data_IF_897692778641
#
_entry.id   IF_897692778641
#
_cell.length_a   1.000
_cell.length_b   1.000
_cell.length_c   1.000
_cell.angle_alpha   90.00
_cell.angle_beta   90.00
_cell.angle_gamma   90.00
#
_symmetry.space_group_name_H-M   'P 1'
#
loop_
_entity.id
_entity.type
_entity.pdbx_description
1 polymer ?
#
# COMPACT_ATOMS: atom_id res chain seq x y z
N UNK A 1 22.67 3.65 42.89
CA UNK A 1 21.48 3.85 42.05
C UNK A 1 22.36 4.32 40.63
N UNK A 2 22.80 3.29 39.77
CA UNK A 2 22.98 3.30 38.42
C UNK A 2 22.28 1.96 37.46
N UNK A 3 22.31 1.10 38.47
CA UNK A 3 21.73 0.35 38.26
C UNK A 3 20.12 0.00 37.52
N UNK A 4 19.20 0.72 38.13
CA UNK A 4 17.35 1.04 38.59
C UNK A 4 17.61 1.91 37.01
N UNK A 5 18.08 3.34 36.91
CA UNK A 5 18.23 3.70 35.63
C UNK A 5 18.74 3.06 34.30
N UNK A 6 19.40 1.99 34.17
CA UNK A 6 20.01 0.84 32.90
C UNK A 6 18.39 0.19 32.77
N UNK A 7 18.07 -0.54 34.36
CA UNK A 7 16.93 -1.09 33.69
C UNK A 7 15.57 -0.54 33.46
N UNK A 8 15.34 0.68 33.77
CA UNK A 8 14.60 1.30 32.98
C UNK A 8 14.67 2.05 31.45
N UNK A 9 15.81 2.11 31.06
CA UNK A 9 16.12 2.19 29.34
C UNK A 9 16.06 1.07 28.91
N UNK A 10 16.20 0.02 29.40
CA UNK A 10 16.07 -1.62 29.05
C UNK A 10 14.50 -1.54 28.40
N UNK A 11 13.95 -1.44 29.77
CA UNK A 11 12.45 -1.40 29.64
C UNK A 11 11.76 -0.30 28.35
N UNK A 12 12.21 1.14 28.26
CA UNK A 12 11.67 1.63 27.22
C UNK A 12 12.23 0.96 26.03
N UNK A 13 13.39 0.78 25.83
CA UNK A 13 13.38 0.34 24.51
C UNK A 13 12.88 -0.67 23.83
N UNK A 14 12.67 -2.09 25.00
CA UNK A 14 11.89 -3.05 24.97
C UNK A 14 10.60 -2.43 24.09
N UNK A 15 9.90 -1.69 25.57
CA UNK A 15 8.46 -1.64 25.18
C UNK A 15 8.53 -0.45 23.39
N UNK A 16 9.63 0.22 22.87
CA UNK A 16 9.48 0.99 22.10
C UNK A 16 9.81 0.03 20.80
N UNK A 17 10.41 -0.82 20.98
CA UNK A 17 10.77 -2.33 20.14
C UNK A 17 9.43 -3.03 19.55
N UNK A 18 8.70 -3.47 20.79
CA UNK A 18 7.24 -3.94 20.96
C UNK A 18 6.37 -2.99 20.19
N UNK A 19 6.45 -1.89 20.07
CA UNK A 19 5.47 -1.02 19.12
C UNK A 19 5.85 -0.56 17.93
N UNK A 20 6.77 -0.70 17.42
CA UNK A 20 7.28 -0.57 16.20
C UNK A 20 7.08 -1.64 15.66
N UNK A 21 7.05 -3.13 16.08
CA UNK A 21 6.49 -4.51 15.66
C UNK A 21 5.05 -5.00 15.70
N UNK A 22 4.60 -3.92 16.54
CA UNK A 22 3.19 -3.69 16.19
C UNK A 22 1.99 -2.81 15.45
N UNK A 23 3.37 -2.45 14.19
CA UNK A 23 2.84 -2.10 12.51
C UNK A 23 2.40 -3.65 12.58
N UNK A 24 0.65 -3.78 12.25
CA UNK A 24 -0.36 -4.77 12.07
C UNK A 24 -0.11 -4.65 10.40
N UNK A 25 1.10 -5.19 9.83
CA UNK A 25 1.00 -5.62 8.42
C UNK A 25 -0.63 -6.52 8.08
N UNK A 26 -1.22 -5.82 7.20
CA UNK A 26 -2.63 -5.85 7.19
C UNK A 26 -2.44 -6.20 5.05
N UNK A 27 -3.34 -7.73 4.75
CA UNK A 27 -3.19 -7.83 3.51
C UNK A 27 -4.71 -6.87 2.70
N UNK A 28 -4.07 -5.89 1.74
CA UNK A 28 -4.70 -5.22 1.18
C UNK A 28 -4.81 -5.80 -0.34
N UNK A 29 -5.44 -6.04 -1.03
CA UNK A 29 -6.01 -6.48 -2.33
C UNK A 29 -6.61 -5.41 -3.52
N UNK A 30 -5.46 -5.33 -4.51
CA UNK A 30 -6.43 -4.02 -5.15
C UNK A 30 -6.76 -4.61 -6.68
N UNK A 31 -7.64 -5.02 -7.57
CA UNK A 31 -8.03 -5.40 -8.53
C UNK A 31 -7.89 -4.19 -9.30
N UNK A 32 -6.56 -3.74 -10.79
CA UNK A 32 -7.22 -3.18 -11.75
C UNK A 32 -7.69 -3.59 -13.00
N UNK A 33 -8.82 -3.13 -13.33
CA UNK A 33 -9.33 -3.56 -14.42
C UNK A 33 -8.23 -3.14 -15.48
N UNK A 34 -7.48 -3.74 -15.75
CA UNK A 34 -6.58 -2.98 -17.52
C UNK A 34 -7.46 -4.40 -18.56
N UNK A 35 -6.82 -3.51 -19.82
CA UNK A 35 -6.97 -4.44 -21.31
C UNK A 35 -7.06 -6.18 -21.15
N UNK A 36 -7.15 -6.34 -22.26
CA UNK A 36 -7.84 -8.12 -22.11
C UNK A 36 -6.79 -9.09 -21.54
N UNK A 37 -5.64 -8.65 -21.41
CA UNK A 37 -4.32 -9.72 -21.01
C UNK A 37 -3.58 -8.90 -19.49
N UNK A 38 -4.09 -7.71 -19.45
CA UNK A 38 -3.39 -7.12 -17.99
C UNK A 38 -1.94 -7.67 -17.72
N UNK A 39 -1.07 -8.07 -18.81
CA UNK A 39 -0.02 -8.61 -18.93
C UNK A 39 1.58 -7.90 -18.47
N UNK A 40 1.43 -6.74 -18.80
CA UNK A 40 2.80 -5.94 -18.73
C UNK A 40 2.64 -4.60 -17.38
N UNK A 41 1.65 -4.51 -16.68
CA UNK A 41 1.24 -3.41 -16.34
C UNK A 41 1.84 -3.15 -14.65
N UNK A 42 3.33 -2.37 -14.71
CA UNK A 42 3.65 -2.37 -13.22
C UNK A 42 2.48 -1.55 -12.80
N UNK A 43 2.52 -1.67 -11.35
CA UNK A 43 1.29 -1.13 -10.72
C UNK A 43 2.56 -0.78 -8.91
N UNK A 44 2.06 0.33 -8.83
CA UNK A 44 2.40 1.18 -7.41
C UNK A 44 1.40 1.73 -6.64
N UNK A 45 1.49 1.74 -5.52
CA UNK A 45 0.24 1.72 -4.37
C UNK A 45 0.70 3.08 -3.65
N UNK A 46 0.43 4.25 -3.14
CA UNK A 46 0.77 4.63 -2.04
C UNK A 46 -0.67 5.02 -1.19
N UNK A 47 -0.01 5.01 0.39
CA UNK A 47 -0.98 5.74 1.39
C UNK A 47 -0.67 7.25 1.52
N UNK A 48 -1.59 7.79 2.00
CA UNK A 48 -1.44 9.21 2.75
C UNK A 48 0.01 9.74 3.17
N UNK A 49 0.51 8.92 3.61
CA UNK A 49 1.46 8.80 4.69
C UNK A 49 2.41 7.88 4.37
N UNK A 50 2.44 7.32 2.73
CA UNK A 50 3.67 6.70 2.54
C UNK A 50 4.38 7.25 1.28
N UNK A 51 5.68 6.67 0.76
CA UNK A 51 5.91 6.24 -0.76
C UNK A 51 5.18 5.60 -1.06
N UNK A 52 5.60 5.38 -2.62
CA UNK A 52 5.08 4.70 -3.52
C UNK A 52 5.59 3.04 -3.56
N UNK A 53 4.82 2.33 -3.19
CA UNK A 53 5.02 0.91 -3.14
C UNK A 53 5.16 0.26 -4.66
N UNK A 54 6.48 -0.06 -4.79
CA UNK A 54 5.97 -1.55 -5.99
C UNK A 54 4.76 -2.85 -5.77
N UNK A 55 4.22 -3.29 -6.39
CA UNK A 55 3.12 -3.91 -6.39
C UNK A 55 3.34 -5.41 -6.66
N UNK A 56 3.01 -6.34 -6.38
CA UNK A 56 3.35 -7.73 -6.81
C UNK A 56 2.32 -8.02 -8.18
N UNK A 57 2.24 -8.15 -8.87
CA UNK A 57 1.36 -9.20 -10.07
C UNK A 57 1.34 -10.51 -9.16
N UNK A 58 0.41 -11.03 -8.98
CA UNK A 58 -0.62 -12.33 -8.86
C UNK A 58 -0.88 -13.35 -10.17
N UNK A 59 -2.02 -12.78 -10.73
CA UNK A 59 -2.73 -13.85 -12.05
C UNK A 59 -3.07 -12.29 -12.38
N UNK A 60 -3.24 -12.53 -14.02
CA UNK A 60 -4.07 -11.43 -15.19
C UNK A 60 -4.01 -9.71 -14.40
N UNK A 61 -4.70 -9.35 -14.01
CA UNK A 61 -4.90 -7.85 -13.98
C UNK A 61 -5.27 -7.60 -12.15
N UNK A 62 -4.34 -8.52 -11.24
CA UNK A 62 -4.62 -8.82 -10.09
C UNK A 62 -3.35 -8.09 -9.27
N UNK A 63 -3.35 -7.31 -8.50
CA UNK A 63 -2.18 -6.95 -7.68
C UNK A 63 -2.14 -6.64 -6.73
N UNK A 64 -1.14 -6.97 -5.74
CA UNK A 64 -1.05 -7.31 -4.61
C UNK A 64 -0.04 -6.41 -3.81
N UNK A 65 -0.24 -5.39 -2.45
CA UNK A 65 0.60 -4.86 -1.69
C UNK A 65 0.60 -5.30 -0.46
N UNK A 66 2.02 -6.13 -0.11
CA UNK A 66 2.32 -6.58 1.32
C UNK A 66 2.72 -5.09 2.20
N UNK A 67 1.42 -4.28 2.48
CA UNK A 67 1.75 -2.87 3.11
C UNK A 67 1.00 -2.59 4.37
N UNK A 68 1.10 -1.96 5.18
CA UNK A 68 0.20 -1.26 6.51
C UNK A 68 -0.36 0.03 5.66
N UNK A 69 -1.29 -0.30 4.73
CA UNK A 69 -2.11 1.10 4.00
C UNK A 69 -3.75 1.09 4.74
N UNK A 70 -4.00 0.31 6.11
CA UNK A 70 -5.37 0.32 6.48
C UNK A 70 -5.72 1.79 7.40
N UNK A 71 -6.69 2.31 7.08
CA UNK A 71 -7.00 3.57 7.84
C UNK A 71 -6.39 5.17 6.42
N UNK A 72 -5.95 4.49 5.70
CA UNK A 72 -5.08 5.75 4.31
C UNK A 72 -5.53 5.65 3.49
N UNK A 73 -6.06 7.12 2.98
CA UNK A 73 -6.28 7.47 1.26
C UNK A 73 -5.45 6.53 0.61
N UNK A 74 -5.98 5.96 -0.22
CA UNK A 74 -5.02 4.98 -2.05
C UNK A 74 -4.63 5.99 -2.82
N UNK A 75 -3.45 6.09 -3.25
CA UNK A 75 -3.46 6.30 -4.52
C UNK A 75 -2.83 5.03 -5.56
N UNK A 76 -3.05 5.46 -7.25
CA UNK A 76 -2.28 3.92 -7.68
C UNK A 76 -1.38 4.72 -8.76
N UNK A 77 -0.66 3.99 -8.95
CA UNK A 77 0.23 4.46 -10.27
C UNK A 77 0.40 3.25 -10.73
N UNK A 78 -0.11 3.53 -12.59
CA UNK A 78 -0.12 2.18 -12.82
C UNK A 78 0.89 2.35 -14.69
N UNK A 79 1.38 1.96 -14.91
CA UNK A 79 2.39 2.14 -16.09
C UNK A 79 1.98 0.82 -17.57
N UNK A 80 1.54 1.77 -18.15
CA UNK A 80 1.09 0.29 -19.76
C UNK A 80 2.01 0.26 -20.03
N UNK A 81 1.90 -1.39 -21.20
CA UNK A 81 2.52 -1.65 -22.22
C UNK A 81 3.24 -0.71 -22.30
N UNK A 82 2.56 -0.17 -23.03
CA UNK A 82 3.50 1.16 -24.28
C UNK A 82 4.34 2.41 -23.76
N UNK A 83 4.54 2.16 -22.03
CA UNK A 83 5.46 3.15 -21.36
C UNK A 83 4.82 4.08 -20.56
N UNK A 84 3.55 4.31 -21.38
CA UNK A 84 2.30 5.15 -20.28
C UNK A 84 2.46 5.05 -18.62
N UNK A 85 2.50 5.69 -18.52
CA UNK A 85 1.89 6.10 -16.68
C UNK A 85 1.33 7.02 -16.05
N UNK A 86 0.13 6.34 -15.64
CA UNK A 86 -0.89 7.28 -15.22
C UNK A 86 -1.20 7.18 -13.39
N UNK A 87 -1.47 8.54 -12.67
CA UNK A 87 -1.49 8.38 -11.77
C UNK A 87 -3.11 8.46 -10.76
N UNK A 88 -3.71 8.10 -10.46
CA UNK A 88 -4.91 7.43 -10.05
C UNK A 88 -4.66 8.06 -8.28
N UNK A 89 -5.21 9.61 -8.21
CA UNK A 89 -4.54 10.26 -7.09
C UNK A 89 -6.15 9.91 -6.30
N UNK A 90 -5.89 9.71 -4.69
CA UNK A 90 -6.71 9.56 -3.65
C UNK A 90 -8.44 9.09 -4.33
N UNK A 91 -7.75 7.59 -5.00
CA UNK A 91 -9.25 6.90 -5.51
C UNK A 91 -9.98 5.89 -4.18
N UNK A 92 -9.16 5.58 -3.42
CA UNK A 92 -9.71 4.58 -1.88
C UNK A 92 -9.94 6.18 -0.91
N UNK A 93 -11.02 6.42 0.00
CA UNK A 93 -10.65 7.48 0.84
C UNK A 93 -10.23 6.51 2.45
N UNK A 94 -9.81 6.90 3.32
CA UNK A 94 -8.88 6.55 3.87
C UNK A 94 -9.72 5.65 5.23
N UNK A 95 -11.58 5.90 5.10
CA UNK A 95 -12.07 4.79 6.01
C UNK A 95 -12.37 3.75 5.11
N UNK A 96 -11.84 3.25 4.07
CA UNK A 96 -11.74 1.99 3.53
C UNK A 96 -11.78 0.91 4.28
N UNK A 97 -12.55 -0.33 3.87
CA UNK A 97 -12.58 -1.99 4.49
C UNK A 97 -12.55 -3.15 3.95
N UNK A 98 -12.00 -4.11 4.48
CA UNK A 98 -11.81 -5.14 3.27
C UNK A 98 -12.83 -5.58 2.14
N UNK A 99 -12.97 -5.92 1.09
CA UNK A 99 -14.13 -6.18 0.60
C UNK A 99 -14.62 -5.38 -0.47
N UNK A 100 -14.21 -3.73 -0.51
CA UNK A 100 -14.89 -3.02 -0.86
C UNK A 100 -14.14 -2.53 -2.01
N UNK A 101 -14.39 -2.17 -2.81
CA UNK A 101 -14.16 -2.11 -4.57
C UNK A 101 -14.77 -0.18 -4.30
N UNK A 102 -13.55 0.55 -5.38
CA UNK A 102 -13.54 1.95 -5.52
C UNK A 102 -13.52 1.51 -7.38
N UNK A 103 -13.78 2.70 -7.62
CA UNK A 103 -13.75 3.18 -9.32
C UNK A 103 -13.61 4.29 -9.56
N UNK A 104 -12.60 4.90 -10.49
CA UNK A 104 -12.58 6.25 -10.97
C UNK A 104 -12.68 5.94 -12.66
N UNK A 105 -13.19 7.31 -13.45
CA UNK A 105 -13.31 7.38 -14.70
C UNK A 105 -11.82 7.75 -15.19
N UNK A 106 -11.04 8.44 -14.57
CA UNK A 106 -9.91 8.44 -15.15
C UNK A 106 -9.12 7.43 -16.28
N UNK A 107 -8.86 7.60 -17.50
CA UNK A 107 -8.11 6.07 -17.91
C UNK A 107 -6.93 6.63 -19.10
N UNK A 108 -6.24 5.67 -19.75
CA UNK A 108 -5.17 5.55 -20.74
C UNK A 108 -5.52 6.52 -21.86
N UNK A 109 -5.09 7.69 -22.00
CA UNK A 109 -5.36 8.26 -23.72
C UNK A 109 -4.65 7.19 -24.39
N UNK A 110 -5.65 7.25 -25.40
CA UNK A 110 -4.41 6.49 -26.67
C UNK A 110 -4.02 7.33 -27.34
#
# INVERSE_FOLDING_TARGET
>A
MAMTKSLILLCAILAACLTLAAASWSHGTATFYGGDDGSDTMARVKGDNTGWIQMSRNWGANWQALAGLVGQGLSFSVTSTGGQTIQFLNVVPGWWQFGTAFSTNKNFIR
#
